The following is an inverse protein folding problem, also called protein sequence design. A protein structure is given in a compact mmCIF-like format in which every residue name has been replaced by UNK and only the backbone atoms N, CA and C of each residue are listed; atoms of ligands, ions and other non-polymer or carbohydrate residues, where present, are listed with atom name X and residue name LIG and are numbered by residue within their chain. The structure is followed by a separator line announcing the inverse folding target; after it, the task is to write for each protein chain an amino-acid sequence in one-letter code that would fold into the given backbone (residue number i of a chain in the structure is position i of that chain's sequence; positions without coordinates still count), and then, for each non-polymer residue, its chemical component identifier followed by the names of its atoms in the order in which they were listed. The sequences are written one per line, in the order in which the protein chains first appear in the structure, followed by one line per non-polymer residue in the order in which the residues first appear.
data_IF_773808617408
#
_entry.id   IF_773808617408
#
_cell.length_a   1.000
_cell.length_b   1.000
_cell.length_c   1.000
_cell.angle_alpha   90.00
_cell.angle_beta   90.00
_cell.angle_gamma   90.00
#
_symmetry.space_group_name_H-M   'P 1'
#
loop_
_entity.id
_entity.type
_entity.pdbx_description
1 polymer ?
#
# COMPACT_ATOMS: atom_id res chain seq x y z
N UNK A 1 30.54 -2.92 -16.93
CA UNK A 1 30.78 -1.69 -17.07
C UNK A 1 30.21 -0.85 -15.94
N UNK A 2 30.94 0.35 -15.01
CA UNK A 2 30.46 0.36 -13.64
C UNK A 2 29.16 1.22 -13.70
N UNK A 3 28.08 1.16 -12.69
CA UNK A 3 26.82 1.25 -12.27
C UNK A 3 27.32 2.85 -12.32
N UNK A 4 26.01 3.34 -12.70
CA UNK A 4 26.39 5.06 -12.92
C UNK A 4 25.40 6.02 -13.36
N UNK A 5 24.15 4.98 -12.98
CA UNK A 5 22.45 5.55 -13.37
C UNK A 5 22.22 5.96 -12.10
N UNK A 6 22.51 6.19 -11.30
CA UNK A 6 21.24 6.02 -9.83
C UNK A 6 21.48 7.17 -8.88
N UNK A 7 21.62 8.25 -9.65
CA UNK A 7 21.37 9.45 -8.73
C UNK A 7 20.83 10.63 -10.03
N UNK A 8 19.85 11.21 -9.10
CA UNK A 8 18.70 12.59 -9.69
C UNK A 8 19.67 12.81 -11.03
N UNK A 9 18.97 13.89 -11.47
CA UNK A 9 20.12 14.59 -12.62
C UNK A 9 20.05 15.41 -12.01
N UNK A 10 21.60 16.25 -11.51
CA UNK A 10 21.69 16.95 -10.37
C UNK A 10 20.97 18.63 -11.35
N UNK A 11 20.90 18.64 -12.39
CA UNK A 11 20.43 19.67 -13.47
C UNK A 11 18.80 19.99 -12.86
N UNK A 12 18.11 19.25 -12.74
CA UNK A 12 16.42 19.36 -12.50
C UNK A 12 16.55 19.39 -11.12
N UNK A 13 17.35 18.92 -9.91
CA UNK A 13 17.31 19.93 -8.72
C UNK A 13 17.74 21.45 -8.57
N UNK A 14 18.87 21.61 -9.20
CA UNK A 14 19.37 22.77 -9.15
C UNK A 14 17.82 23.86 -10.01
N UNK A 15 17.58 23.03 -10.84
CA UNK A 15 16.86 24.02 -11.33
C UNK A 15 15.20 24.15 -10.88
N UNK A 16 14.82 23.02 -10.16
CA UNK A 16 13.50 23.25 -9.08
C UNK A 16 13.90 24.47 -8.24
N UNK A 17 15.01 24.04 -7.28
CA UNK A 17 15.51 24.90 -6.49
C UNK A 17 15.64 26.22 -7.08
N UNK A 18 16.05 27.06 -7.70
CA UNK A 18 16.49 28.04 -8.63
C UNK A 18 14.74 28.57 -8.77
N UNK A 19 13.90 27.89 -9.42
CA UNK A 19 12.76 28.34 -9.92
C UNK A 19 11.64 28.88 -8.67
N UNK A 20 11.60 27.43 -7.74
CA UNK A 20 11.07 27.63 -6.31
C UNK A 20 12.02 27.60 -5.22
N UNK A 21 11.96 28.23 -4.69
CA UNK A 21 13.25 28.46 -3.47
C UNK A 21 12.39 27.87 -2.42
N UNK A 22 11.02 28.84 -2.04
CA UNK A 22 10.47 28.59 -0.58
C UNK A 22 9.98 27.23 -0.84
N UNK A 23 8.98 26.89 -1.89
CA UNK A 23 8.78 25.40 -1.67
C UNK A 23 10.10 24.26 -2.01
N UNK A 24 11.05 24.63 -2.51
CA UNK A 24 12.15 23.50 -1.46
C UNK A 24 12.51 24.00 -0.45
N UNK A 25 12.79 25.01 0.01
CA UNK A 25 12.52 24.87 1.52
C UNK A 25 11.38 24.13 2.98
N UNK A 26 10.23 24.16 2.20
CA UNK A 26 9.11 23.22 2.70
C UNK A 26 9.03 21.94 2.69
N UNK A 27 9.75 21.70 1.58
CA UNK A 27 10.01 20.19 1.01
C UNK A 27 10.60 19.47 1.93
N UNK A 28 12.26 20.29 2.57
CA UNK A 28 12.80 19.66 2.84
C UNK A 28 12.64 19.14 4.56
N UNK A 29 12.18 20.77 5.25
CA UNK A 29 11.71 20.68 6.03
C UNK A 29 10.36 19.32 6.47
N UNK A 30 9.24 19.40 5.44
CA UNK A 30 8.28 18.70 5.88
C UNK A 30 8.69 17.11 5.31
N UNK A 31 9.97 17.00 4.50
CA UNK A 31 10.43 15.60 4.67
C UNK A 31 10.85 15.16 6.00
N UNK A 32 11.94 15.87 6.22
CA UNK A 32 12.98 15.66 7.63
C UNK A 32 11.44 15.34 8.57
N UNK A 33 10.75 16.57 8.96
CA UNK A 33 9.07 15.93 10.22
C UNK A 33 9.02 14.79 9.55
N UNK A 34 8.39 14.15 8.74
CA UNK A 34 7.40 13.18 8.16
C UNK A 34 8.09 12.05 8.09
N UNK A 35 9.28 11.44 7.77
CA UNK A 35 10.09 10.36 7.48
C UNK A 35 10.04 9.61 8.85
N UNK A 36 9.79 9.85 10.20
CA UNK A 36 9.57 9.04 10.83
C UNK A 36 8.07 8.39 11.34
N UNK A 37 7.10 8.64 10.45
CA UNK A 37 5.98 8.51 10.70
C UNK A 37 5.18 7.22 10.21
N UNK A 38 5.46 6.11 10.12
CA UNK A 38 5.41 4.92 9.41
C UNK A 38 4.00 3.98 10.82
N UNK A 39 3.13 4.81 10.13
CA UNK A 39 1.70 4.00 10.43
C UNK A 39 1.83 2.86 10.96
N UNK A 40 2.01 1.75 10.10
CA UNK A 40 2.11 0.32 10.25
C UNK A 40 3.52 -0.32 11.67
N UNK A 41 4.41 0.50 12.09
CA UNK A 41 5.17 0.20 12.98
C UNK A 41 4.10 0.55 14.38
N UNK A 42 3.17 1.32 14.34
CA UNK A 42 2.37 1.33 15.97
C UNK A 42 0.98 0.74 15.85
N UNK A 43 0.41 0.47 14.60
CA UNK A 43 -1.00 -0.21 14.87
C UNK A 43 -0.79 -1.59 14.83
N UNK A 44 0.29 -2.34 14.88
CA UNK A 44 0.47 -3.74 14.91
C UNK A 44 0.22 -3.93 16.61
N UNK A 45 -0.71 -5.11 16.76
CA UNK A 45 -0.92 -5.42 18.39
C UNK A 45 0.34 -5.74 18.62
N UNK A 46 0.68 -5.71 20.15
CA UNK A 46 2.23 -5.95 20.75
C UNK A 46 1.42 -7.78 21.21
N UNK A 47 0.43 -7.93 21.65
CA UNK A 47 -0.14 -9.24 22.27
C UNK A 47 -1.04 -9.97 21.62
N UNK A 48 -0.77 -9.72 19.77
CA UNK A 48 -1.32 -10.59 19.07
C UNK A 48 -1.91 -11.89 18.94
N UNK A 49 -0.70 -12.91 19.67
CA UNK A 49 -0.41 -14.06 19.72
C UNK A 49 -1.25 -14.67 21.03
N UNK A 50 -0.99 -13.55 21.50
CA UNK A 50 -1.61 -14.34 23.11
C UNK A 50 -3.17 -14.07 23.06
N UNK A 51 -3.51 -12.93 22.09
CA UNK A 51 -5.15 -12.66 21.79
C UNK A 51 -5.66 -13.81 20.95
N UNK A 52 -5.16 -14.30 20.20
CA UNK A 52 -5.30 -15.16 19.16
C UNK A 52 -5.88 -16.57 19.82
N UNK A 53 -5.14 -17.14 20.58
CA UNK A 53 -4.72 -18.52 21.75
C UNK A 53 -6.33 -18.17 22.25
N UNK A 54 -6.56 -16.55 22.77
CA UNK A 54 -7.79 -16.73 23.75
C UNK A 54 -8.90 -16.74 23.11
N UNK A 55 -8.94 -16.03 21.78
CA UNK A 55 -10.33 -15.93 20.91
C UNK A 55 -10.33 -17.81 20.40
N UNK A 56 -9.27 -18.30 20.13
CA UNK A 56 -9.58 -19.74 19.66
C UNK A 56 -10.29 -20.60 20.72
N UNK A 57 -9.89 -19.97 21.83
CA UNK A 57 -10.35 -21.00 23.23
C UNK A 57 -11.65 -20.47 23.53
N UNK A 58 -12.24 -19.94 23.72
CA UNK A 58 -13.16 -18.87 23.84
C UNK A 58 -13.81 -18.58 23.11
N UNK A 59 -13.39 -18.84 22.01
CA UNK A 59 -14.81 -18.82 20.62
C UNK A 59 -15.69 -17.42 20.63
N UNK A 60 -16.41 -17.67 20.06
CA UNK A 60 -17.67 -16.16 20.22
C UNK A 60 -17.97 -15.43 20.94
N UNK A 61 -17.60 -16.02 22.38
CA UNK A 61 -17.59 -15.56 23.97
C UNK A 61 -16.26 -14.15 24.25
N UNK A 62 -15.72 -14.18 23.20
CA UNK A 62 -14.30 -13.08 23.64
C UNK A 62 -14.50 -12.46 22.36
N UNK A 63 -14.20 -11.36 22.83
CA UNK A 63 -13.27 -10.42 21.79
C UNK A 63 -11.57 -9.85 22.08
N UNK A 64 -10.95 -9.88 21.39
CA UNK A 64 -9.71 -9.74 21.44
C UNK A 64 -9.57 -8.62 22.18
N UNK A 65 -8.59 -7.88 22.82
CA UNK A 65 -8.58 -7.36 23.13
C UNK A 65 -7.09 -6.66 22.94
N UNK A 66 -6.73 -5.49 22.03
CA UNK A 66 -5.13 -5.39 21.38
C UNK A 66 -4.52 -4.32 22.21
N UNK A 67 -3.16 -4.47 22.54
CA UNK A 67 -2.11 -3.41 22.98
C UNK A 67 -1.25 -2.62 21.78
N UNK A 68 -0.81 -1.22 21.87
CA UNK A 68 -0.57 -0.82 20.91
C UNK A 68 1.44 -0.23 21.64
N UNK A 69 2.14 -0.08 20.75
CA UNK A 69 3.58 0.75 20.61
C UNK A 69 3.09 2.58 21.49
N UNK A 70 3.39 2.79 22.17
CA UNK A 70 3.06 4.26 23.01
C UNK A 70 3.96 4.90 21.17
N UNK A 71 3.60 6.43 21.14
CA UNK A 71 3.79 7.16 20.24
C UNK A 71 5.13 7.51 20.57
N UNK A 72 6.68 7.48 19.61
CA UNK A 72 7.59 8.13 20.17
C UNK A 72 7.44 9.71 19.73
N UNK A 73 6.47 10.21 18.89
CA UNK A 73 6.64 11.51 18.67
C UNK A 73 4.94 12.40 19.64
N UNK A 74 5.64 13.67 20.07
CA UNK A 74 4.47 14.44 20.41
C UNK A 74 3.55 14.60 19.50
N UNK A 75 1.98 14.33 19.55
CA UNK A 75 1.16 14.73 18.06
C UNK A 75 0.93 16.19 17.90
N UNK A 76 0.94 16.64 19.22
CA UNK A 76 0.09 17.84 19.51
C UNK A 76 1.40 19.05 18.96
N UNK A 77 2.99 18.79 19.59
CA UNK A 77 3.89 19.60 18.66
C UNK A 77 4.56 19.42 17.43
N UNK A 78 3.80 18.47 16.93
CA UNK A 78 4.57 17.55 15.60
C UNK A 78 3.03 18.32 14.14
N UNK A 79 2.16 18.43 14.98
CA UNK A 79 0.73 19.77 14.23
C UNK A 79 1.46 21.00 13.92
N UNK A 80 1.43 21.20 15.17
CA UNK A 80 2.22 22.80 15.34
C UNK A 80 3.08 22.77 14.05
N UNK A 81 4.55 22.15 14.39
CA UNK A 81 5.28 22.38 13.20
C UNK A 81 5.11 22.25 12.06
N UNK A 82 3.61 21.25 11.42
CA UNK A 82 3.47 21.12 10.13
C UNK A 82 2.97 22.33 9.99
N UNK A 83 1.78 23.03 10.60
CA UNK A 83 0.89 24.20 10.62
C UNK A 83 1.43 25.85 10.40
N UNK A 84 3.44 25.48 10.88
CA UNK A 84 3.73 26.70 10.93
C UNK A 84 4.91 26.72 9.81
N UNK A 85 4.64 26.08 8.28
CA UNK A 85 5.18 25.72 7.56
C UNK A 85 4.42 26.87 6.28
N UNK A 86 5.56 27.96 6.31
CA UNK A 86 5.09 29.20 5.35
C UNK A 86 4.59 28.89 3.80
N UNK A 87 3.77 27.94 3.83
CA UNK A 87 3.58 27.14 2.48
C UNK A 87 2.60 28.30 1.64
N UNK A 88 1.76 29.76 2.01
CA UNK A 88 1.10 30.88 2.11
C UNK A 88 2.12 31.50 0.75
N UNK A 89 4.05 31.89 1.41
CA UNK A 89 5.16 32.42 0.49
C UNK A 89 5.32 31.22 -0.45
N UNK A 90 4.48 30.21 -1.06
CA UNK A 90 4.57 29.29 -2.28
C UNK A 90 3.95 29.87 -3.14
N UNK A 91 4.62 31.12 -4.40
CA UNK A 91 4.15 31.92 -5.66
C UNK A 91 3.49 30.93 -6.18
N UNK A 92 4.00 29.43 -7.02
CA UNK A 92 3.12 28.33 -7.71
C UNK A 92 2.01 28.03 -6.96
N UNK A 93 0.75 28.69 -7.38
CA UNK A 93 -0.06 28.00 -6.72
C UNK A 93 -0.80 26.73 -7.14
N UNK A 94 0.21 25.93 -7.95
CA UNK A 94 -0.08 24.23 -7.51
C UNK A 94 0.57 23.73 -6.83
N UNK A 95 1.88 24.19 -6.61
CA UNK A 95 3.13 23.59 -5.70
C UNK A 95 2.22 24.17 -4.20
N UNK A 96 1.77 25.15 -4.10
CA UNK A 96 1.14 25.58 -2.72
C UNK A 96 -0.15 24.44 -2.08
N UNK A 97 -1.06 24.03 -3.41
CA UNK A 97 -1.94 23.49 -3.85
C UNK A 97 -1.42 21.98 -2.74
N UNK A 98 -0.77 21.77 -3.75
CA UNK A 98 0.06 20.08 -3.35
C UNK A 98 0.56 20.38 -2.13
N UNK A 99 1.48 21.21 -1.58
CA UNK A 99 1.71 21.09 0.00
C UNK A 99 1.07 21.40 1.03
N UNK A 100 -0.24 22.16 0.94
CA UNK A 100 -1.29 22.22 1.93
C UNK A 100 -1.77 20.85 1.92
N UNK A 101 -2.20 20.33 0.80
CA UNK A 101 -2.75 18.76 0.52
C UNK A 101 -1.78 17.61 1.55
N UNK A 102 -0.74 17.96 1.01
CA UNK A 102 0.00 16.97 1.76
C UNK A 102 0.34 17.10 3.22
N UNK A 103 0.31 18.69 3.77
CA UNK A 103 0.76 18.68 5.54
C UNK A 103 -1.00 18.61 6.19
N UNK A 104 -1.94 18.59 5.27
CA UNK A 104 -3.13 18.08 6.03
C UNK A 104 -3.65 16.83 6.30
N UNK A 105 -3.02 15.63 4.78
CA UNK A 105 -2.45 14.40 4.87
C UNK A 105 -1.77 14.06 6.15
N UNK A 106 -0.21 14.41 6.19
CA UNK A 106 0.28 14.14 7.80
C UNK A 106 -0.36 14.63 9.16
N UNK A 107 -1.12 15.66 8.99
CA UNK A 107 -1.73 15.85 10.44
C UNK A 107 -3.02 14.92 10.68
N UNK A 108 -3.65 14.43 9.48
CA UNK A 108 -4.66 13.45 9.48
C UNK A 108 -4.24 12.27 10.43
N UNK A 109 -3.32 11.69 9.52
CA UNK A 109 -2.35 10.05 10.14
C UNK A 109 -1.59 10.34 11.82
N UNK A 110 -1.39 11.57 11.88
CA UNK A 110 -1.08 11.80 13.35
C UNK A 110 -1.78 11.81 14.32
N UNK A 111 -3.31 12.27 13.83
CA UNK A 111 -4.60 12.15 14.89
C UNK A 111 -5.02 10.72 14.68
N UNK A 112 -4.95 10.49 14.22
CA UNK A 112 -5.54 8.75 13.66
C UNK A 112 -4.26 7.84 14.87
N UNK A 113 -3.40 7.94 14.69
CA UNK A 113 -2.41 7.75 15.52
C UNK A 113 -2.33 7.96 16.95
N UNK A 114 -2.47 9.34 17.04
CA UNK A 114 -2.70 9.43 18.80
C UNK A 114 -4.08 8.81 19.37
N UNK A 115 -5.27 8.36 18.49
CA UNK A 115 -6.22 7.77 18.50
C UNK A 115 -6.01 6.21 18.95
N UNK A 116 -4.94 5.06 18.42
CA UNK A 116 -4.77 4.25 18.78
C UNK A 116 -5.19 3.39 20.53
N UNK A 117 -5.72 2.46 19.82
CA UNK A 117 -6.96 2.11 21.51
C UNK A 117 -7.76 2.37 21.64
N UNK A 118 -8.55 3.53 21.21
CA UNK A 118 -9.13 4.42 21.43
C UNK A 118 -10.29 4.06 20.65
N UNK A 119 -12.15 4.50 20.89
CA UNK A 119 -12.84 4.34 20.03
C UNK A 119 -12.86 5.97 18.63
N UNK A 120 -12.26 6.33 19.08
CA UNK A 120 -11.79 7.75 18.42
C UNK A 120 -10.71 7.22 16.83
N UNK A 121 -10.20 6.19 17.03
CA UNK A 121 -9.27 5.69 15.98
C UNK A 121 -10.42 5.25 14.35
N UNK A 122 -11.30 4.74 14.81
CA UNK A 122 -11.94 4.99 13.76
C UNK A 122 -12.73 5.54 13.01
N UNK A 123 -12.89 7.07 13.51
CA UNK A 123 -13.46 8.08 12.78
C UNK A 123 -12.24 8.34 12.43
N UNK A 124 -10.66 8.79 12.87
CA UNK A 124 -9.41 9.13 12.20
C UNK A 124 -9.50 8.39 10.99
N UNK A 125 -9.32 6.98 11.04
CA UNK A 125 -9.09 6.21 9.95
C UNK A 125 -9.71 6.27 8.68
N UNK A 126 -11.47 6.70 9.02
CA UNK A 126 -12.68 7.42 8.37
C UNK A 126 -12.02 8.47 7.05
N UNK A 127 -11.62 9.24 8.09
CA UNK A 127 -11.10 10.60 7.59
C UNK A 127 -9.78 10.29 6.69
N UNK A 128 -8.96 9.76 6.78
CA UNK A 128 -7.11 9.14 6.27
C UNK A 128 -7.82 7.98 4.94
N UNK A 129 -8.64 7.28 5.19
CA UNK A 129 -8.46 6.00 4.35
C UNK A 129 -9.94 6.45 3.70
N UNK A 130 -11.23 6.84 4.64
CA UNK A 130 -12.29 6.66 3.73
C UNK A 130 -13.31 5.16 4.04
N UNK A 131 -14.15 4.93 4.03
CA UNK A 131 -15.03 3.81 3.90
C UNK A 131 -15.30 3.51 2.62
N UNK A 132 -15.56 2.05 2.35
CA UNK A 132 -16.14 1.36 1.33
C UNK A 132 -17.36 1.67 0.42
N UNK A 133 -17.44 2.28 -0.78
CA UNK A 133 -19.15 2.30 -1.26
C UNK A 133 -19.83 1.49 -1.48
N UNK A 134 -20.81 1.63 -1.94
CA UNK A 134 -22.11 0.35 -2.21
C UNK A 134 -21.07 -0.76 -3.50
N UNK A 135 -20.83 0.26 -4.66
CA UNK A 135 -19.59 -0.68 -5.64
C UNK A 135 -19.05 -1.57 -4.79
N UNK A 136 -18.00 -1.13 -3.94
CA UNK A 136 -16.97 -1.82 -3.47
C UNK A 136 -17.62 -3.06 -2.88
N UNK A 137 -18.22 -3.02 -2.59
CA UNK A 137 -19.29 -4.14 -1.22
C UNK A 137 -19.64 -5.13 -2.14
N UNK A 138 -20.14 -4.59 -3.52
CA UNK A 138 -20.88 -4.79 -4.36
C UNK A 138 -20.19 -6.33 -5.18
N UNK A 139 -19.23 -5.69 -5.56
CA UNK A 139 -17.78 -6.07 -6.38
C UNK A 139 -16.79 -7.12 -5.72
N UNK A 140 -17.04 -7.04 -4.09
CA UNK A 140 -16.44 -7.80 -3.47
C UNK A 140 -17.50 -8.87 -3.20
N UNK A 141 -18.07 -9.03 -2.95
CA UNK A 141 -19.54 -10.09 -2.75
C UNK A 141 -19.36 -10.93 -4.38
N UNK A 142 -19.65 -10.52 -5.38
CA UNK A 142 -18.89 -10.90 -6.69
C UNK A 142 -18.24 -11.79 -6.51
N UNK A 143 -17.11 -11.77 -6.24
CA UNK A 143 -15.34 -11.96 -6.27
C UNK A 143 -15.48 -13.19 -5.35
N UNK A 144 -16.53 -13.07 -3.85
CA UNK A 144 -16.28 -14.20 -2.91
C UNK A 144 -17.29 -15.39 -3.05
N UNK A 145 -18.03 -15.10 -4.55
CA UNK A 145 -19.02 -15.99 -4.93
C UNK A 145 -18.66 -16.84 -6.35
N UNK A 146 -17.66 -15.99 -6.49
CA UNK A 146 -17.03 -16.44 -7.59
C UNK A 146 -16.17 -17.69 -7.33
N UNK A 147 -16.54 -18.90 -8.31
CA UNK A 147 -16.08 -20.82 -7.76
C UNK A 147 -14.72 -20.60 -7.79
N UNK A 148 -14.21 -22.12 -6.95
CA UNK A 148 -12.91 -21.77 -7.17
C UNK A 148 -12.43 -22.65 -8.31
N UNK A 149 -11.18 -22.14 -9.16
CA UNK A 149 -10.24 -22.52 -10.33
C UNK A 149 -9.38 -23.92 -9.20
N UNK A 150 -9.69 -25.13 -9.01
CA UNK A 150 -9.42 -26.08 -8.34
C UNK A 150 -7.84 -26.40 -9.42
N UNK A 151 -8.29 -26.40 -10.43
CA UNK A 151 -6.93 -27.05 -11.53
C UNK A 151 -6.22 -26.14 -11.76
N UNK A 152 -5.78 -24.82 -11.65
CA UNK A 152 -4.89 -23.13 -11.97
C UNK A 152 -4.64 -23.08 -10.18
N UNK A 153 -5.61 -23.23 -9.59
CA UNK A 153 -4.52 -22.80 -8.16
C UNK A 153 -4.38 -23.80 -7.10
N UNK A 154 -4.32 -25.16 -7.31
CA UNK A 154 -4.03 -26.18 -6.51
C UNK A 154 -2.36 -26.14 -6.33
N UNK A 155 -1.37 -24.96 -6.54
CA UNK A 155 0.16 -25.15 -6.44
C UNK A 155 0.08 -25.50 -4.67
N UNK A 156 1.04 -26.31 -5.13
CA UNK A 156 1.66 -26.72 -3.35
C UNK A 156 2.59 -25.16 -3.03
N UNK A 157 2.75 -25.01 -1.72
CA UNK A 157 3.37 -24.01 -0.80
C UNK A 157 4.94 -24.65 -0.46
N UNK A 158 5.89 -24.99 -1.61
CA UNK A 158 6.93 -26.02 -1.67
C UNK A 158 8.01 -24.75 -1.19
N UNK A 159 8.06 -23.65 -1.93
CA UNK A 159 8.64 -22.73 -2.25
C UNK A 159 9.27 -21.93 -0.30
N UNK A 160 10.55 -22.54 0.47
CA UNK A 160 10.67 -21.41 1.49
C UNK A 160 11.43 -20.50 1.24
N UNK A 161 11.13 -19.48 2.64
CA UNK A 161 11.37 -17.95 2.68
C UNK A 161 13.32 -18.07 1.91
N UNK A 162 13.57 -19.33 2.58
CA UNK A 162 15.21 -19.00 2.44
C UNK A 162 15.78 -19.74 0.48
N UNK A 163 14.17 -19.99 0.00
CA UNK A 163 14.94 -20.63 -1.13
C UNK A 163 14.12 -19.52 -2.20
N UNK A 164 13.45 -18.50 -1.55
CA UNK A 164 13.09 -17.37 -2.14
C UNK A 164 13.93 -16.02 -2.55
N UNK A 165 14.87 -16.12 -1.53
CA UNK A 165 16.20 -15.38 -1.78
C UNK A 165 16.49 -15.06 -3.24
N UNK A 166 17.03 -16.35 -3.49
CA UNK A 166 17.63 -16.30 -4.94
C UNK A 166 16.73 -15.46 -5.96
N UNK A 167 15.37 -16.04 -5.89
CA UNK A 167 14.42 -15.56 -7.41
C UNK A 167 14.41 -14.37 -7.13
N UNK A 168 14.33 -13.95 -5.99
CA UNK A 168 14.23 -12.32 -5.69
C UNK A 168 15.49 -11.72 -5.71
N UNK A 169 16.93 -12.10 -5.32
CA UNK A 169 18.11 -11.21 -5.78
C UNK A 169 18.31 -11.40 -7.62
N UNK A 170 17.65 -12.67 -8.19
CA UNK A 170 17.84 -12.49 -9.68
C UNK A 170 16.58 -11.70 -10.41
N UNK A 171 15.58 -11.36 -9.59
CA UNK A 171 15.06 -10.41 -9.96
C UNK A 171 14.95 -9.13 -9.86
N UNK A 172 15.63 -8.79 -8.70
CA UNK A 172 16.92 -7.23 -8.15
C UNK A 172 17.60 -7.41 -9.78
N UNK A 173 18.22 -8.19 -9.43
CA UNK A 173 19.30 -7.70 -10.77
C UNK A 173 18.63 -7.69 -12.34
N UNK A 174 17.98 -8.64 -12.88
CA UNK A 174 17.26 -8.63 -14.01
C UNK A 174 16.26 -7.08 -14.43
N UNK A 175 15.87 -6.84 -13.10
CA UNK A 175 14.98 -5.08 -13.28
C UNK A 175 16.37 -4.12 -12.53
N UNK A 176 17.64 -4.16 -12.69
CA UNK A 176 18.74 -3.24 -12.32
C UNK A 176 18.64 -2.50 -11.36
N UNK A 177 17.68 -2.90 -10.09
CA UNK A 177 17.31 -2.32 -8.74
C UNK A 177 18.59 -2.13 -7.89
N UNK A 178 18.86 -1.29 -7.31
CA UNK A 178 19.56 -0.83 -6.56
C UNK A 178 18.93 -1.38 -4.81
N UNK A 179 18.54 -2.85 -4.63
CA UNK A 179 17.65 -3.19 -3.72
C UNK A 179 18.29 -4.34 -2.74
N UNK A 180 18.81 -4.48 -2.14
CA UNK A 180 19.28 -6.00 -0.84
C UNK A 180 17.87 -6.82 -0.57
N UNK A 181 18.09 -8.54 -0.47
CA UNK A 181 16.90 -9.09 0.07
C UNK A 181 17.20 -9.81 1.21
N UNK A 182 16.72 -9.66 2.40
CA UNK A 182 16.60 -10.44 3.51
C UNK A 182 15.69 -10.76 4.44
N UNK A 183 16.33 -11.71 5.30
CA UNK A 183 14.69 -12.44 5.94
C UNK A 183 14.82 -11.42 7.38
N UNK A 184 13.46 -11.45 7.75
CA UNK A 184 12.80 -11.24 9.09
C UNK A 184 11.98 -12.36 9.40
N UNK A 185 12.29 -12.65 10.93
CA UNK A 185 11.07 -13.21 12.08
C UNK A 185 10.06 -12.51 12.40
N UNK A 186 10.10 -11.30 12.36
CA UNK A 186 9.29 -10.43 13.40
C UNK A 186 8.06 -9.82 12.29
N UNK A 187 8.35 -10.13 11.35
CA UNK A 187 7.48 -9.30 10.10
C UNK A 187 5.72 -10.54 10.38
N UNK A 188 4.33 -9.95 9.89
CA UNK A 188 3.32 -10.58 9.80
C UNK A 188 2.88 -10.98 8.37
N UNK A 189 3.44 -10.00 7.42
CA UNK A 189 3.26 -10.36 5.80
C UNK A 189 4.40 -11.09 5.00
N UNK A 190 3.95 -11.93 4.16
CA UNK A 190 5.41 -12.73 3.56
C UNK A 190 6.30 -11.77 3.18
N UNK A 191 6.48 -11.00 2.58
CA UNK A 191 7.25 -10.34 1.97
C UNK A 191 7.10 -8.40 2.02
N UNK A 192 7.85 -7.51 1.90
CA UNK A 192 7.65 -6.10 2.07
C UNK A 192 8.94 -5.41 1.68
N UNK A 193 8.09 -4.12 0.66
CA UNK A 193 9.96 -3.27 0.84
C UNK A 193 10.03 -2.42 1.36
N UNK A 194 11.37 -2.45 2.42
CA UNK A 194 11.61 -1.38 3.49
C UNK A 194 11.93 -0.02 2.47
N UNK A 195 11.36 0.97 2.91
CA UNK A 195 11.65 1.92 1.75
C UNK A 195 13.19 3.13 2.21
N UNK A 196 13.32 2.61 3.45
CA UNK A 196 14.34 3.35 4.15
C UNK A 196 15.29 2.59 4.01
N UNK A 197 16.20 1.34 3.51
CA UNK A 197 16.77 0.83 3.80
C UNK A 197 17.11 0.10 1.84
N UNK A 198 16.07 0.74 1.33
CA UNK A 198 16.04 0.18 0.26
C UNK A 198 16.36 -1.73 -0.09
N UNK A 199 15.27 -2.41 0.64
CA UNK A 199 15.64 -4.05 1.02
C UNK A 199 14.12 -4.18 0.99
N UNK A 200 14.34 -5.56 0.18
CA UNK A 200 13.26 -6.53 0.36
C UNK A 200 12.96 -7.37 1.10
N UNK A 201 12.12 -7.20 2.29
CA UNK A 201 12.30 -8.26 4.15
C UNK A 201 11.43 -9.19 3.38
N UNK A 202 11.76 -10.56 3.81
CA UNK A 202 10.86 -11.83 3.61
C UNK A 202 10.65 -12.29 5.20
N UNK A 203 9.69 -12.96 5.06
CA UNK A 203 9.42 -13.36 6.32
C UNK A 203 10.01 -15.32 6.29
N UNK A 204 10.85 -15.30 7.57
CA UNK A 204 11.46 -16.26 7.11
C UNK A 204 10.64 -17.54 7.42
N UNK A 205 9.46 -17.81 7.97
CA UNK A 205 8.56 -18.69 8.16
C UNK A 205 7.30 -18.44 7.32
N UNK A 206 7.82 -18.33 6.18
CA UNK A 206 6.99 -17.98 4.82
C UNK A 206 6.94 -19.38 3.66
N UNK A 207 6.03 -19.99 3.62
CA UNK A 207 5.98 -20.98 2.07
C UNK A 207 5.18 -20.51 0.93
N UNK A 208 5.73 -20.53 0.01
CA UNK A 208 5.11 -20.05 -1.15
C UNK A 208 4.86 -20.91 -2.03
N UNK A 209 4.18 -20.58 -3.35
CA UNK A 209 4.06 -21.12 -4.61
C UNK A 209 4.80 -20.35 -5.63
N UNK A 210 5.23 -20.90 -6.86
CA UNK A 210 5.96 -20.33 -7.89
C UNK A 210 5.07 -19.01 -8.08
N UNK A 211 3.86 -19.13 -8.88
CA UNK A 211 3.08 -17.79 -8.75
C UNK A 211 2.87 -16.65 -7.98
N UNK A 212 3.00 -16.92 -6.50
CA UNK A 212 2.62 -16.56 -5.17
C UNK A 212 4.33 -15.38 -5.02
N UNK A 213 5.43 -15.99 -5.13
CA UNK A 213 6.69 -15.56 -5.59
C UNK A 213 7.25 -14.63 -6.69
N UNK A 214 6.21 -14.76 -7.96
CA UNK A 214 6.06 -13.95 -9.29
C UNK A 214 5.56 -12.81 -8.98
N UNK A 215 4.13 -13.04 -8.14
CA UNK A 215 3.29 -12.23 -7.93
C UNK A 215 3.93 -10.87 -7.01
N UNK A 216 4.80 -11.27 -5.80
CA UNK A 216 5.15 -10.28 -4.73
C UNK A 216 6.77 -9.80 -5.44
N UNK A 217 7.61 -10.39 -6.54
CA UNK A 217 8.13 -9.31 -7.50
C UNK A 217 7.47 -8.80 -8.23
N UNK A 218 6.43 -8.58 -8.81
CA UNK A 218 6.11 -7.36 -9.36
C UNK A 218 5.05 -6.64 -8.48
N UNK A 219 4.67 -7.34 -7.47
CA UNK A 219 4.00 -5.95 -6.43
C UNK A 219 5.37 -5.26 -5.61
N UNK A 220 6.23 -6.23 -4.98
CA UNK A 220 6.91 -5.36 -4.02
C UNK A 220 8.53 -5.12 -5.01
N UNK A 221 8.89 -5.79 -5.79
CA UNK A 221 9.79 -5.27 -6.60
C UNK A 221 9.13 -3.97 -7.88
N UNK A 222 8.60 -4.91 -8.35
CA UNK A 222 8.07 -3.76 -9.93
C UNK A 222 7.80 -2.74 -9.42
N UNK A 223 6.57 -2.88 -8.35
CA UNK A 223 5.95 -1.23 -8.14
C UNK A 223 6.68 -0.21 -6.67
N UNK A 224 6.68 -0.95 -5.94
CA UNK A 224 6.74 -0.50 -4.18
C UNK A 224 8.34 -0.23 -4.60
N UNK A 225 9.29 -0.98 -4.80
CA UNK A 225 10.73 -0.89 -5.00
C UNK A 225 11.04 0.07 -6.28
N UNK A 226 10.69 0.06 -7.07
CA UNK A 226 10.78 0.75 -8.64
C UNK A 226 10.28 2.59 -8.19
N UNK A 227 8.70 2.44 -7.66
CA UNK A 227 8.46 4.06 -6.95
C UNK A 227 9.23 4.25 -5.92
N UNK A 228 10.05 4.01 -4.84
CA UNK A 228 10.98 3.76 -4.30
C UNK A 228 11.93 4.93 -4.66
N UNK A 229 12.90 3.76 -5.62
CA UNK A 229 13.86 3.95 -6.50
C UNK A 229 13.54 5.69 -7.51
N UNK A 230 12.77 5.66 -7.99
CA UNK A 230 12.15 6.72 -8.87
C UNK A 230 11.95 7.90 -8.01
N UNK A 231 11.44 8.17 -6.46
CA UNK A 231 10.90 8.69 -5.62
C UNK A 231 12.52 9.71 -5.23
N UNK A 232 13.76 9.03 -5.51
CA UNK A 232 15.08 9.21 -4.55
C UNK A 232 15.33 9.94 -6.09
N UNK A 233 15.22 10.10 -7.04
CA UNK A 233 15.55 10.98 -8.19
C UNK A 233 14.98 12.15 -8.66
N UNK A 234 13.68 12.35 -7.80
CA UNK A 234 13.00 13.45 -7.95
C UNK A 234 13.44 14.85 -7.05
N UNK A 235 12.96 16.03 -7.54
CA UNK A 235 13.52 17.36 -6.93
C UNK A 235 12.90 17.23 -5.58
N UNK A 236 11.46 16.69 -5.31
CA UNK A 236 10.59 16.89 -4.33
C UNK A 236 10.71 15.65 -3.27
N UNK A 237 11.30 15.66 -2.24
CA UNK A 237 11.76 14.59 -1.70
C UNK A 237 10.54 14.66 -1.09
N UNK A 238 9.11 15.39 -0.33
CA UNK A 238 7.89 14.44 -0.10
C UNK A 238 7.30 13.24 -1.09
N UNK A 239 7.68 12.83 -2.43
CA UNK A 239 7.04 12.24 -3.13
C UNK A 239 7.56 10.63 -2.78
N UNK A 240 8.95 10.63 -1.60
CA UNK A 240 9.29 9.66 -0.70
C UNK A 240 8.29 9.04 0.18
N UNK A 241 7.66 9.76 0.49
CA UNK A 241 6.47 9.76 1.79
C UNK A 241 5.50 9.49 1.10
N UNK A 242 5.05 10.30 0.19
CA UNK A 242 3.83 9.89 -0.87
C UNK A 242 2.85 10.69 -0.13
N UNK A 243 2.08 11.53 -1.92
CA UNK A 243 0.61 12.22 -1.62
C UNK A 243 -0.25 11.70 -1.15
N UNK A 244 -1.11 12.40 -1.08
CA UNK A 244 -3.03 12.15 -0.40
C UNK A 244 -3.30 11.17 -1.37
N UNK A 245 -3.44 9.94 -0.73
CA UNK A 245 -4.34 8.76 -1.04
C UNK A 245 -3.34 8.11 -1.81
N UNK A 246 -2.39 8.00 -1.38
CA UNK A 246 -0.81 7.41 -2.56
C UNK A 246 -1.08 5.53 -2.23
N UNK A 247 -1.70 5.19 -0.86
CA UNK A 247 -1.87 3.85 -1.02
C UNK A 247 -3.22 3.21 -1.86
N UNK A 248 -4.01 4.10 -1.62
CA UNK A 248 -5.21 3.65 -2.81
C UNK A 248 -4.25 3.26 -4.32
N UNK A 249 -3.63 4.13 -4.82
CA UNK A 249 -2.73 4.00 -5.52
C UNK A 249 -2.35 3.02 -6.14
N UNK A 250 -1.12 3.65 -5.32
CA UNK A 250 0.26 2.20 -5.15
C UNK A 250 -0.16 0.89 -4.74
N UNK A 251 -1.18 0.53 -3.98
CA UNK A 251 -1.30 -0.59 -4.03
C UNK A 251 -2.45 -1.53 -4.72
N UNK A 252 -3.28 -0.49 -5.28
CA UNK A 252 -3.77 -0.68 -6.71
C UNK A 252 -3.47 -0.96 -8.23
N UNK A 253 -2.14 -0.25 -8.62
CA UNK A 253 -1.13 -0.25 -8.91
C UNK A 253 -0.30 -1.72 -9.12
N UNK A 254 0.03 -2.29 -7.64
CA UNK A 254 0.87 -3.28 -7.67
C UNK A 254 -0.10 -4.21 -7.81
N UNK A 255 -1.52 -4.50 -7.22
CA UNK A 255 -2.18 -5.72 -7.74
C UNK A 255 -2.69 -5.82 -8.93
N UNK A 256 -2.42 -4.38 -10.01
CA UNK A 256 -2.66 -4.39 -11.34
C UNK A 256 -1.65 -5.23 -12.15
N UNK A 257 -0.21 -4.72 -11.62
CA UNK A 257 0.81 -5.62 -12.30
C UNK A 257 1.26 -6.96 -11.77
N UNK A 258 0.61 -7.43 -10.66
CA UNK A 258 -0.02 -9.21 -10.25
C UNK A 258 -0.78 -9.51 -11.66
N UNK A 259 -1.87 -8.75 -11.69
CA UNK A 259 -2.65 -9.53 -12.98
C UNK A 259 -1.88 -9.38 -13.84
N UNK A 260 -1.48 -8.44 -14.58
CA UNK A 260 -0.76 -8.25 -15.97
C UNK A 260 0.38 -9.07 -16.16
N UNK A 261 0.85 -9.47 -15.22
CA UNK A 261 1.68 -10.29 -15.36
C UNK A 261 1.60 -11.60 -15.45
N UNK A 262 0.10 -12.13 -14.91
CA UNK A 262 -0.79 -13.35 -15.22
C UNK A 262 -0.84 -13.94 -13.97
N UNK A 263 0.30 -13.69 -12.83
CA UNK A 263 0.28 -14.12 -11.50
C UNK A 263 -0.87 -14.07 -10.15
N UNK A 264 -1.51 -13.03 -10.31
CA UNK A 264 -2.94 -12.86 -9.90
C UNK A 264 -3.96 -13.66 -9.73
N UNK A 265 -3.76 -14.30 -8.67
CA UNK A 265 -4.67 -15.59 -8.18
C UNK A 265 -6.57 -15.18 -7.75
N UNK A 266 -7.26 -16.13 -7.63
CA UNK A 266 -8.45 -16.30 -7.87
C UNK A 266 -8.80 -16.03 -6.04
N UNK A 267 -7.81 -16.80 -5.12
CA UNK A 267 -7.75 -16.82 -4.00
C UNK A 267 -7.48 -15.70 -3.59
N UNK A 268 -6.32 -14.59 -4.28
CA UNK A 268 -5.79 -13.61 -3.46
C UNK A 268 -6.91 -12.29 -4.19
N UNK A 269 -7.77 -12.47 -5.00
CA UNK A 269 -9.08 -11.62 -5.08
C UNK A 269 -10.33 -11.31 -3.97
N UNK A 270 -9.94 -13.19 -3.70
CA UNK A 270 -11.34 -13.29 -2.70
C UNK A 270 -10.55 -12.59 -1.23
N UNK A 271 -9.08 -13.01 -0.76
CA UNK A 271 -8.64 -12.28 -0.01
C UNK A 271 -8.43 -11.01 0.12
N UNK A 272 -8.62 -9.99 -1.06
CA UNK A 272 -9.17 -8.61 -1.06
C UNK A 272 -10.35 -8.53 -1.00
N UNK A 273 -11.21 -9.32 -1.00
CA UNK A 273 -12.70 -8.99 -1.02
C UNK A 273 -13.30 -9.49 0.43
N UNK A 274 -12.70 -10.24 0.92
CA UNK A 274 -13.04 -10.95 2.08
C UNK A 274 -12.41 -9.40 3.02
N UNK A 275 -11.49 -8.64 3.25
CA UNK A 275 -11.34 -7.43 3.51
C UNK A 275 -12.40 -6.14 3.28
N UNK A 276 -13.04 -5.70 2.15
CA UNK A 276 -13.39 -4.84 2.16
C UNK A 276 -14.98 -5.46 2.82
N UNK A 277 -15.46 -6.69 2.85
CA UNK A 277 -16.70 -7.35 3.69
C UNK A 277 -16.05 -6.96 5.25
N UNK A 278 -14.92 -7.14 5.39
CA UNK A 278 -14.26 -6.64 7.03
C UNK A 278 -14.82 -5.46 7.38
N UNK A 279 -14.47 -4.55 6.67
CA UNK A 279 -13.97 -2.76 6.79
C UNK A 279 -15.21 -2.67 6.78
N UNK A 280 -16.51 -3.30 6.14
CA UNK A 280 -17.67 -2.71 5.40
C UNK A 280 -18.71 -3.09 7.12
N UNK A 281 -18.54 -3.98 7.37
CA UNK A 281 -19.08 -4.64 8.85
C UNK A 281 -18.54 -4.10 10.08
N UNK A 282 -17.51 -3.56 9.74
CA UNK A 282 -16.64 -2.52 10.97
C UNK A 282 -17.58 -1.46 10.99
N UNK A 283 -17.59 -0.51 9.76
CA UNK A 283 -17.39 0.55 9.81
C UNK A 283 -19.59 0.61 10.21
N UNK A 284 -20.21 -0.50 9.84
CA UNK A 284 -21.61 -0.98 10.04
C UNK A 284 -21.95 -1.11 11.94
N UNK A 285 -20.76 -0.94 12.45
CA UNK A 285 -20.86 -1.06 14.21
C UNK A 285 -20.53 -2.38 14.69
N UNK A 286 -20.65 -3.43 13.76
CA UNK A 286 -20.35 -4.61 14.13
C UNK A 286 -19.14 -4.94 14.89
N UNK A 287 -18.95 -5.88 16.30
CA UNK A 287 -17.87 -6.12 16.80
C UNK A 287 -17.08 -7.37 16.09
N UNK A 288 -15.93 -7.77 16.41
CA UNK A 288 -14.97 -8.70 16.06
C UNK A 288 -15.23 -10.03 15.75
N UNK A 289 -16.39 -10.55 16.60
CA UNK A 289 -17.15 -11.93 16.73
C UNK A 289 -17.65 -11.20 15.58
N UNK A 290 -18.48 -10.99 15.51
CA UNK A 290 -19.66 -10.63 14.66
C UNK A 290 -19.10 -10.66 13.51
N UNK A 291 -18.10 -10.28 12.88
CA UNK A 291 -17.11 -10.23 11.66
C UNK A 291 -16.86 -11.29 11.18
N UNK A 292 -15.89 -12.22 12.45
CA UNK A 292 -15.00 -13.52 12.17
C UNK A 292 -16.26 -14.58 11.84
N UNK A 293 -17.28 -15.00 12.75
CA UNK A 293 -18.49 -15.49 12.27
C UNK A 293 -19.45 -15.06 10.90
N UNK A 294 -19.47 -13.87 10.53
CA UNK A 294 -19.98 -13.70 9.19
C UNK A 294 -19.02 -14.07 7.76
N UNK A 295 -18.20 -13.32 7.76
CA UNK A 295 -16.77 -14.49 7.17
C UNK A 295 -17.04 -16.12 7.20
N UNK A 296 -17.40 -16.53 7.91
CA UNK A 296 -17.04 -18.26 8.08
C UNK A 296 -18.76 -18.65 7.36
N UNK A 297 -19.34 -17.65 8.00
CA UNK A 297 -21.03 -18.31 7.55
C UNK A 297 -21.59 -18.07 6.03
N UNK A 298 -21.09 -16.63 6.01
CA UNK A 298 -21.83 -16.07 4.80
C UNK A 298 -20.67 -16.53 3.14
N UNK A 299 -19.85 -17.10 3.70
CA UNK A 299 -18.32 -17.60 2.64
C UNK A 299 -17.22 -18.42 2.65
N UNK A 300 -17.81 -19.69 3.46
CA UNK A 300 -17.25 -20.46 4.31
C UNK A 300 -15.67 -20.35 4.42
N UNK A 301 -14.64 -19.22 4.69
CA UNK A 301 -14.03 -18.72 5.16
C UNK A 301 -13.23 -19.57 6.26
N UNK A 302 -12.18 -20.18 5.92
CA UNK A 302 -11.27 -20.62 7.14
C UNK A 302 -10.94 -20.01 8.31
N UNK A 303 -11.26 -20.57 9.30
CA UNK A 303 -10.95 -19.53 10.79
C UNK A 303 -10.43 -18.78 10.88
N UNK A 304 -9.07 -19.80 10.03
CA UNK A 304 -7.86 -18.80 10.67
C UNK A 304 -7.75 -17.74 9.60
N UNK A 305 -7.75 -17.93 8.50
CA UNK A 305 -8.02 -16.74 7.43
C UNK A 305 -9.28 -15.46 8.44
N UNK A 306 -10.23 -16.51 8.59
CA UNK A 306 -11.31 -15.11 9.60
C UNK A 306 -11.10 -13.90 10.65
N UNK A 307 -10.46 -15.00 11.35
CA UNK A 307 -9.16 -14.18 12.51
C UNK A 307 -8.49 -13.62 12.00
N UNK A 308 -7.82 -14.11 11.07
CA UNK A 308 -6.43 -12.92 10.31
C UNK A 308 -7.01 -11.76 9.82
N UNK A 309 -8.14 -11.80 8.86
CA UNK A 309 -8.69 -10.53 8.05
C UNK A 309 -9.08 -9.62 8.84
N UNK A 310 -10.19 -10.30 10.10
CA UNK A 310 -10.89 -8.93 11.17
C UNK A 310 -9.46 -8.56 11.57
N UNK A 311 -8.37 -9.31 12.40
CA UNK A 311 -7.41 -8.61 12.97
C UNK A 311 -6.75 -7.43 12.16
N UNK A 312 -6.74 -7.81 11.20
CA UNK A 312 -6.28 -6.30 10.43
C UNK A 312 -7.32 -5.36 10.15
N UNK A 313 -8.27 -5.51 10.22
CA UNK A 313 -9.53 -4.68 10.23
C UNK A 313 -9.42 -4.14 11.33
N UNK A 314 -9.63 -4.65 12.56
CA UNK A 314 -9.97 -4.25 13.94
C UNK A 314 -9.05 -3.52 14.60
N UNK A 315 -7.78 -4.18 14.72
CA UNK A 315 -6.60 -3.09 14.98
C UNK A 315 -6.35 -1.73 15.21
N UNK A 316 -5.93 -1.01 16.04
CA UNK A 316 -5.87 0.17 16.03
C UNK A 316 -7.73 0.71 16.43
N UNK A 317 -8.33 -0.36 16.83
CA UNK A 317 -9.69 0.58 16.98
C UNK A 317 -10.75 0.02 16.15
N UNK A 318 -10.08 -0.23 15.08
CA UNK A 318 -11.14 0.18 13.49
C UNK A 318 -10.03 0.87 12.31
N UNK A 319 -8.92 0.00 11.45
CA UNK A 319 -8.42 0.42 10.48
C UNK A 319 -8.85 0.15 9.11
N UNK A 320 -9.41 1.09 8.51
CA UNK A 320 -10.27 0.82 7.06
C UNK A 320 -9.35 0.73 6.05
N UNK A 321 -8.20 0.87 6.24
CA UNK A 321 -7.10 0.90 5.13
C UNK A 321 -7.48 -0.43 3.81
N UNK A 322 -7.64 -1.77 4.76
CA UNK A 322 -7.49 -2.83 3.91
C UNK A 322 -8.59 -2.73 2.98
N UNK A 323 -9.20 -1.78 2.94
CA UNK A 323 -10.41 -1.76 1.35
C UNK A 323 -9.98 -1.52 0.16
N UNK A 324 -9.02 -0.48 0.36
CA UNK A 324 -8.53 0.70 -1.08
C UNK A 324 -7.60 -0.21 -1.47
N UNK A 325 -7.45 -1.97 -1.33
CA UNK A 325 -6.55 -2.78 -1.95
C UNK A 325 -7.44 -2.90 -3.83
N UNK A 326 -8.87 -3.12 -2.80
CA UNK A 326 -9.67 -3.85 -4.10
C UNK A 326 -10.34 -2.54 -4.89
N UNK A 327 -10.81 -1.28 -4.27
CA UNK A 327 -11.09 -0.17 -4.92
C UNK A 327 -9.99 0.10 -5.73
N UNK A 328 -9.12 0.51 -5.33
CA UNK A 328 -7.49 0.54 -6.23
C UNK A 328 -7.52 0.04 -7.33
N UNK A 329 -7.49 -1.41 -7.13
CA UNK A 329 -7.31 -2.63 -8.36
C UNK A 329 -8.37 -1.76 -9.20
N UNK A 330 -9.69 -1.91 -8.97
CA UNK A 330 -10.47 -1.20 -9.67
C UNK A 330 -10.72 0.29 -10.80
N UNK A 331 -10.02 1.31 -10.02
CA UNK A 331 -9.85 2.24 -10.55
C UNK A 331 -8.48 2.23 -11.33
N UNK A 332 -7.95 1.89 -11.02
CA UNK A 332 -6.18 1.16 -12.03
C UNK A 332 -6.20 0.54 -13.39
N UNK A 333 -7.53 -0.56 -12.95
CA UNK A 333 -8.40 -1.19 -14.37
C UNK A 333 -8.89 -0.39 -15.61
N UNK A 334 -9.57 0.87 -14.75
CA UNK A 334 -10.24 1.65 -15.57
C UNK A 334 -9.52 2.59 -16.37
N UNK A 335 -8.18 2.85 -15.58
CA UNK A 335 -7.11 4.11 -16.09
C UNK A 335 -6.21 3.33 -17.26
N UNK A 336 -6.09 2.26 -16.99
CA UNK A 336 -5.45 1.26 -17.78
C UNK A 336 -6.33 1.08 -19.02
N UNK A 337 -7.37 0.74 -18.90
CA UNK A 337 -8.54 0.26 -20.42
C UNK A 337 -8.83 1.23 -21.00
N UNK A 338 -8.65 2.74 -20.42
CA UNK A 338 -8.88 3.97 -20.91
C UNK A 338 -7.54 4.32 -21.85
N UNK A 339 -6.61 3.46 -21.62
CA UNK A 339 -4.79 3.78 -22.54
C UNK A 339 -4.40 5.15 -22.13
N UNK A 340 -4.91 5.92 -20.64
CA UNK A 340 -3.94 6.64 -19.69
C UNK A 340 -2.86 6.17 -19.25
N UNK A 341 -1.86 6.67 -19.62
CA UNK A 341 -0.44 6.55 -19.28
C UNK A 341 -0.39 6.46 -17.83
N UNK A 342 0.46 5.42 -17.44
CA UNK A 342 0.90 4.80 -15.72
C UNK A 342 1.86 5.09 -15.61
N UNK A 343 2.71 5.90 -16.50
CA UNK A 343 4.17 6.60 -15.65
C UNK A 343 4.29 7.69 -14.76
N UNK A 344 3.17 8.51 -15.06
CA UNK A 344 3.28 9.52 -13.95
C UNK A 344 2.82 9.02 -12.26
N UNK A 345 2.16 8.12 -12.00
CA UNK A 345 2.42 7.17 -10.81
C UNK A 345 3.63 6.58 -10.54
N UNK A 346 4.55 6.29 -11.31
CA UNK A 346 5.63 5.50 -11.00
C UNK A 346 6.85 6.40 -10.72
N UNK A 347 6.70 7.76 -10.67
CA UNK A 347 7.42 9.12 -10.26
C UNK A 347 7.99 9.20 -8.62
N UNK A 348 7.34 7.96 -7.75
CA UNK A 348 7.46 8.15 -6.33
C UNK A 348 6.67 7.85 -5.95
N UNK A 349 5.26 7.82 -4.83
CA UNK A 349 4.52 7.14 -4.09
C UNK A 349 3.39 8.47 -4.36
N UNK A 350 2.63 8.36 -5.84
CA UNK A 350 1.82 8.73 -6.40
C UNK A 350 0.27 8.49 -6.27
N UNK A 351 -0.41 9.18 -6.35
CA UNK A 351 -1.63 8.73 -6.18
C UNK A 351 -2.90 9.69 -7.44
N UNK A 352 -3.37 9.22 -7.68
CA UNK A 352 -4.47 9.04 -8.95
C UNK A 352 -5.38 10.46 -8.60
N UNK A 353 -5.44 11.18 -7.66
CA UNK A 353 -6.41 12.47 -7.91
C UNK A 353 -5.14 13.55 -7.68
N UNK A 354 -4.01 13.12 -8.02
CA UNK A 354 -2.83 14.57 -8.24
C UNK A 354 -2.29 14.01 -9.64
N UNK A 355 -2.70 13.29 -10.09
CA UNK A 355 -2.29 12.66 -11.62
C UNK A 355 -2.25 13.99 -12.76
N UNK A 356 -3.31 15.03 -12.50
CA UNK A 356 -2.91 16.11 -13.12
C UNK A 356 -1.61 17.09 -13.09
N UNK A 357 -1.41 17.32 -11.52
CA UNK A 357 -0.54 17.94 -11.17
C UNK A 357 0.79 17.42 -11.60
N UNK A 358 0.95 16.77 -11.61
CA UNK A 358 2.41 15.66 -11.44
C UNK A 358 2.65 15.43 -13.32
N UNK A 359 1.17 15.80 -14.04
CA UNK A 359 1.57 15.63 -15.27
C UNK A 359 1.91 16.87 -15.75
N UNK A 360 1.20 17.80 -15.13
CA UNK A 360 1.62 19.47 -15.57
C UNK A 360 3.27 19.81 -14.72
N UNK A 361 3.89 19.12 -13.98
CA UNK A 361 5.06 19.88 -13.15
C UNK A 361 5.87 18.82 -13.94
N UNK A 362 5.68 17.67 -14.40
CA UNK A 362 6.59 17.02 -16.00
C UNK A 362 6.96 17.70 -16.91
N UNK A 363 5.72 18.45 -17.32
CA UNK A 363 5.73 19.42 -18.71
C UNK A 363 6.79 20.31 -18.36
N UNK A 364 6.79 20.62 -16.96
CA UNK A 364 7.47 22.25 -16.68
C UNK A 364 9.10 21.71 -16.43
N UNK A 365 9.17 20.54 -16.44
CA UNK A 365 10.79 19.96 -15.99
C UNK A 365 10.77 19.81 -14.79
N UNK A 366 10.05 20.18 -13.56
CA UNK A 366 9.92 20.43 -12.29
C UNK A 366 10.11 19.13 -11.73
N UNK A 367 10.09 18.07 -12.92
CA UNK A 367 9.71 16.49 -12.47
C UNK A 367 11.05 16.22 -13.13
N UNK A 368 11.74 14.66 -13.04
CA UNK A 368 11.73 13.57 -13.94
C UNK A 368 11.24 12.62 -14.28
N UNK A 369 11.27 12.40 -15.38
CA UNK A 369 10.29 11.11 -15.93
C UNK A 369 11.13 9.39 -15.10
N UNK A 370 9.85 8.83 -14.93
CA UNK A 370 10.15 8.00 -14.01
C UNK A 370 11.48 6.48 -15.15
N UNK A 371 12.64 6.58 -14.45
CA UNK A 371 13.66 5.47 -14.86
C UNK A 371 13.31 4.26 -14.81
N UNK A 372 12.70 3.81 -14.04
CA UNK A 372 12.15 2.39 -13.10
C UNK A 372 10.63 2.10 -13.69
N UNK A 373 10.60 1.04 -14.37
CA UNK A 373 9.24 0.48 -14.69
C UNK A 373 8.81 -0.64 -14.15
N UNK A 374 7.51 -0.99 -13.93
CA UNK A 374 7.36 -2.39 -13.42
C UNK A 374 7.25 -3.37 -14.68
N UNK A 375 8.08 -4.57 -14.99
CA UNK A 375 7.82 -5.23 -16.20
C UNK A 375 6.71 -5.46 -17.11
N UNK A 376 5.49 -5.87 -15.63
CA UNK A 376 4.21 -6.07 -16.04
C UNK A 376 3.42 -5.35 -16.82
N UNK A 377 3.65 -4.26 -17.12
CA UNK A 377 3.57 -2.91 -17.73
C UNK A 377 3.62 -2.97 -19.51
N UNK A 378 4.75 -3.64 -19.63
CA UNK A 378 5.11 -4.27 -21.08
C UNK A 378 4.77 -5.66 -21.44
N UNK A 379 4.15 -6.69 -20.16
CA UNK A 379 4.19 -7.65 -20.71
C UNK A 379 2.69 -8.60 -21.72
N UNK A 380 2.70 -9.26 -22.47
CA UNK A 380 1.84 -9.35 -23.63
C UNK A 380 1.63 -11.13 -22.52
N UNK A 381 0.95 -11.28 -21.71
CA UNK A 381 0.48 -12.17 -21.16
C UNK A 381 -1.07 -13.10 -21.76
N UNK A 382 -0.81 -14.12 -21.76
CA UNK A 382 -2.98 -14.55 -22.14
C UNK A 382 -2.89 -15.04 -20.96
N UNK A 383 -4.04 -13.99 -20.23
CA UNK A 383 -4.62 -14.27 -19.14
C UNK A 383 -5.60 -15.47 -19.41
N UNK A 384 -5.99 -16.42 -17.70
CA UNK A 384 -7.36 -17.13 -18.17
C UNK A 384 -8.70 -16.46 -18.21
N UNK A 385 -9.26 -17.08 -19.28
CA UNK A 385 -10.70 -16.23 -19.29
C UNK A 385 -11.80 -16.29 -18.04
N UNK A 386 -11.81 -17.15 -17.31
CA UNK A 386 -12.20 -16.70 -15.98
C UNK A 386 -11.39 -15.53 -15.12
N UNK A 387 -10.58 -15.23 -15.14
CA UNK A 387 -9.48 -14.45 -14.13
C UNK A 387 -9.58 -12.78 -14.96
N UNK A 388 -10.12 -12.95 -16.27
CA UNK A 388 -10.56 -12.12 -17.10
C UNK A 388 -11.53 -11.22 -16.99
N UNK A 389 -12.87 -12.55 -16.98
CA UNK A 389 -14.24 -12.58 -16.70
C UNK A 389 -14.48 -11.59 -15.11
N UNK A 390 -13.67 -12.21 -14.15
CA UNK A 390 -13.93 -11.82 -13.00
C UNK A 390 -12.97 -10.00 -12.49
N UNK A 391 -11.76 -10.05 -13.19
CA UNK A 391 -11.43 -8.96 -13.07
C UNK A 391 -12.11 -7.79 -13.64
N UNK A 392 -12.73 -8.09 -15.07
CA UNK A 392 -13.57 -7.00 -15.72
C UNK A 392 -14.72 -6.87 -14.76
N UNK A 393 -15.62 -7.71 -14.66
CA UNK A 393 -16.56 -7.69 -13.89
C UNK A 393 -16.96 -6.71 -12.38
N UNK A 394 -15.28 -6.20 -11.96
CA UNK A 394 -15.50 -5.19 -10.91
C UNK A 394 -15.10 -4.17 -11.50
N UNK A 395 -14.81 -3.57 -12.67
CA UNK A 395 -15.06 -2.01 -13.85
C UNK A 395 -15.72 -1.37 -12.97
#
# INVERSE_FOLDING_TARGET
MPKQQNQACPDVIKRFRHRHPVAWEIDQALFDMAKCTDALQYVNPLNLKRERKRFERLKSRYTPEFHYRQLAIDPYAFRQALYRLPVADIDDSLLRGLYCAIIDSYANKVDMLSALGTPRFLYESLRYYGEPQASDVESARFLLFAPELTEVEAEPRTITAQASLALFEEAVEAMELTCSVALSDTMVARAMVNNSRNQLVVNSRALFTEREVQALIHHELGVHMCTTLNARMQPISTLRLGLPGNTHSQEGLAILCEYLSGNLSITRLKDLALRVMAVHWLVKGHDFTYVVQRLQTDFGTDPGVAFTVTTRVFRGGGFTKDYVYLSGLRDLLKCHASGQSLAPLLLGKMSLPYRDVVEQLLARGDLVEPVFQPPALSMTVKKHPVMEYLVNSIQ
#
